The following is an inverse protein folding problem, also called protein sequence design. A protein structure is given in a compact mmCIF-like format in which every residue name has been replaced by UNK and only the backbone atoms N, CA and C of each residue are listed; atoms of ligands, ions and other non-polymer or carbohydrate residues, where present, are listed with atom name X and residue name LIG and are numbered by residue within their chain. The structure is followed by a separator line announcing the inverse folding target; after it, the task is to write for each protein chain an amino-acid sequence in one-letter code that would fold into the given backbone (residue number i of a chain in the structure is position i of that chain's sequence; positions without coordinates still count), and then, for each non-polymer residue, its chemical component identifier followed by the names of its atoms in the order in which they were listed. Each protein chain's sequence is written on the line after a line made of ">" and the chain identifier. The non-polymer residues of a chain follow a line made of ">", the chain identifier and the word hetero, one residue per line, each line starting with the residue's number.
data_IF_533060054488
#
_entry.id   IF_533060054488
#
_cell.length_a   1.000
_cell.length_b   1.000
_cell.length_c   1.000
_cell.angle_alpha   90.00
_cell.angle_beta   90.00
_cell.angle_gamma   90.00
#
_symmetry.space_group_name_H-M   'P 1'
#
loop_
_entity.id
_entity.type
_entity.pdbx_description
1 polymer ?
#
# COMPACT_ATOMS: atom_id res chain seq x y z
N UNK A 1 -25.68 -7.14 -10.15
CA UNK A 1 -24.10 -6.96 -10.26
C UNK A 1 -23.44 -5.72 -9.59
N UNK A 2 -22.76 -5.99 -8.84
CA UNK A 2 -21.62 -4.82 -8.63
C UNK A 2 -20.77 -5.34 -9.97
N UNK A 3 -20.82 -3.57 -10.58
CA UNK A 3 -19.71 -3.46 -11.64
C UNK A 3 -18.89 -2.49 -11.27
N UNK A 4 -17.71 -3.29 -10.00
CA UNK A 4 -16.83 -2.16 -9.95
C UNK A 4 -16.08 -1.23 -10.63
N UNK A 5 -15.37 -0.12 -10.35
CA UNK A 5 -14.15 0.42 -11.00
C UNK A 5 -12.75 0.05 -11.10
N UNK A 6 -12.35 -0.59 -10.97
CA UNK A 6 -11.05 -1.16 -10.97
C UNK A 6 -10.23 -1.62 -12.14
N UNK A 7 -8.35 -1.48 -11.77
CA UNK A 7 -8.16 -2.16 -12.88
C UNK A 7 -8.80 -3.57 -13.58
N UNK A 8 -8.96 -3.91 -15.07
CA UNK A 8 -9.48 -5.24 -15.23
C UNK A 8 -8.61 -6.49 -14.47
N UNK A 9 -7.37 -6.41 -15.18
CA UNK A 9 -6.68 -7.82 -14.39
C UNK A 9 -6.75 -7.61 -13.01
N UNK A 10 -7.08 -6.62 -12.03
CA UNK A 10 -7.64 -6.77 -10.31
C UNK A 10 -8.92 -7.16 -10.46
N UNK A 11 -10.05 -6.81 -11.17
CA UNK A 11 -11.53 -7.00 -11.65
C UNK A 11 -11.61 -8.75 -11.58
N UNK A 12 -10.75 -9.22 -12.62
CA UNK A 12 -11.14 -10.39 -12.95
C UNK A 12 -10.25 -11.15 -11.70
N UNK A 13 -9.40 -11.15 -10.70
CA UNK A 13 -8.92 -11.91 -9.67
C UNK A 13 -9.69 -11.47 -8.31
N UNK A 14 -10.15 -10.78 -8.28
CA UNK A 14 -11.02 -10.07 -6.73
C UNK A 14 -12.22 -10.20 -7.74
N UNK A 15 -13.04 -10.98 -8.55
CA UNK A 15 -14.27 -11.00 -8.59
C UNK A 15 -14.85 -11.99 -7.98
N UNK A 16 -14.81 -12.82 -6.93
CA UNK A 16 -14.66 -13.79 -6.06
C UNK A 16 -15.61 -12.88 -4.61
N UNK A 17 -14.33 -12.01 -4.82
CA UNK A 17 -14.40 -11.15 -3.74
C UNK A 17 -15.91 -9.82 -3.59
N UNK A 18 -15.79 -9.36 -4.82
CA UNK A 18 -17.09 -8.40 -5.17
C UNK A 18 -18.30 -9.04 -5.08
N UNK A 19 -18.14 -10.41 -5.44
CA UNK A 19 -19.77 -11.19 -5.18
C UNK A 19 -19.75 -11.44 -4.00
N UNK A 20 -19.46 -11.83 -3.14
CA UNK A 20 -19.41 -12.41 -1.53
C UNK A 20 -20.36 -11.70 -1.15
N UNK A 21 -20.84 -11.94 0.08
CA UNK A 21 -21.93 -11.60 0.62
C UNK A 21 -21.51 -10.70 1.40
N UNK A 22 -20.23 -10.56 2.11
CA UNK A 22 -19.19 -9.37 2.96
C UNK A 22 -18.77 -8.09 2.31
N UNK A 23 -18.83 -8.36 0.75
CA UNK A 23 -18.77 -7.19 0.22
C UNK A 23 -19.74 -6.48 0.12
N UNK A 24 -20.73 -7.27 -0.47
CA UNK A 24 -22.34 -5.93 -0.53
C UNK A 24 -22.39 -5.40 0.94
N UNK A 25 -22.25 -5.99 2.38
CA UNK A 25 -22.65 -5.33 3.22
C UNK A 25 -21.71 -4.58 3.42
N UNK A 26 -20.19 -4.13 3.13
CA UNK A 26 -18.77 -3.14 3.18
C UNK A 26 -19.60 -2.36 2.39
N UNK A 27 -20.68 -2.41 1.29
CA UNK A 27 -20.83 -1.33 0.15
C UNK A 27 -22.10 -0.75 1.07
N UNK A 28 -23.04 -1.17 1.56
CA UNK A 28 -24.04 -0.83 2.18
C UNK A 28 -23.41 0.52 3.59
N UNK A 29 -22.50 -0.61 4.33
CA UNK A 29 -21.57 0.57 5.58
C UNK A 29 -20.77 1.50 4.65
N UNK A 30 -20.31 1.75 3.92
CA UNK A 30 -19.66 2.38 3.07
C UNK A 30 -21.01 4.23 2.67
N UNK A 31 -21.86 3.20 2.18
CA UNK A 31 -22.94 3.99 1.62
C UNK A 31 -23.46 5.15 2.71
N UNK A 32 -24.02 4.47 3.88
CA UNK A 32 -24.76 4.80 5.05
C UNK A 32 -23.13 6.02 5.15
N UNK A 33 -22.42 5.26 5.77
CA UNK A 33 -20.89 6.48 6.23
C UNK A 33 -20.93 8.04 5.43
N UNK A 34 -21.04 7.79 4.34
CA UNK A 34 -20.72 8.63 3.41
C UNK A 34 -22.60 9.53 3.31
N UNK A 35 -23.08 9.23 3.52
CA UNK A 35 -24.41 9.85 4.07
C UNK A 35 -24.07 11.08 4.82
N UNK A 36 -23.58 10.23 6.33
CA UNK A 36 -23.17 11.17 7.38
C UNK A 36 -22.20 11.58 7.68
N UNK A 37 -20.86 11.08 7.08
CA UNK A 37 -19.75 11.89 7.25
C UNK A 37 -19.10 11.42 6.25
N UNK A 38 -18.04 12.78 6.53
CA UNK A 38 -16.79 12.54 4.79
C UNK A 38 -16.10 11.93 5.57
N UNK A 39 -15.52 10.97 4.28
CA UNK A 39 -14.75 9.91 4.37
C UNK A 39 -13.77 9.94 3.41
N UNK A 40 -12.46 9.59 3.57
CA UNK A 40 -11.19 9.31 2.38
C UNK A 40 -10.68 8.16 2.35
N UNK A 41 -10.19 8.29 1.00
CA UNK A 41 -10.32 9.09 -0.04
C UNK A 41 -11.83 9.10 -0.52
N UNK A 42 -11.86 10.22 -1.51
CA UNK A 42 -12.39 9.92 -2.65
C UNK A 42 -12.80 9.16 -3.17
N UNK A 43 -14.04 8.37 -3.63
CA UNK A 43 -14.55 7.49 -4.40
C UNK A 43 -13.95 6.97 -5.52
N UNK A 44 -13.47 7.99 -6.67
CA UNK A 44 -12.31 7.46 -7.42
C UNK A 44 -10.83 7.11 -6.92
N UNK A 45 -10.59 7.02 -5.85
CA UNK A 45 -9.10 7.21 -5.56
C UNK A 45 -9.20 5.50 -4.56
N UNK A 46 -10.58 5.30 -4.18
CA UNK A 46 -10.41 3.93 -3.22
C UNK A 46 -10.16 2.69 -4.33
N UNK A 47 -9.52 2.52 -5.16
CA UNK A 47 -8.97 1.83 -5.67
C UNK A 47 -7.77 1.91 -6.56
N UNK A 48 -6.69 3.20 -6.25
CA UNK A 48 -5.89 3.59 -6.73
C UNK A 48 -4.68 3.18 -6.67
N UNK A 49 -4.31 2.08 -5.87
CA UNK A 49 -3.32 1.09 -5.52
C UNK A 49 -3.19 -0.05 -6.89
N UNK A 50 -4.65 -0.44 -6.86
CA UNK A 50 -4.30 -1.44 -8.09
C UNK A 50 -4.69 -1.25 -9.81
N UNK A 51 -5.59 0.71 -9.74
CA UNK A 51 -6.00 1.21 -11.09
C UNK A 51 -3.87 1.14 -11.19
N UNK A 52 -3.14 1.48 -10.56
CA UNK A 52 -1.84 2.24 -11.32
C UNK A 52 -1.06 0.83 -11.31
N UNK A 53 -1.13 -0.09 -10.58
CA UNK A 53 -0.13 -1.18 -10.50
C UNK A 53 -0.84 -2.78 -10.78
N UNK A 54 -1.47 -2.97 -12.12
CA UNK A 54 -2.17 -3.37 -12.69
C UNK A 54 -1.11 -5.03 -11.99
N UNK A 55 -2.31 -6.46 -12.15
CA UNK A 55 -2.04 -7.84 -11.39
C UNK A 55 -0.69 -8.52 -11.65
N UNK A 56 -0.41 -8.40 -13.12
CA UNK A 56 0.66 -8.47 -13.14
C UNK A 56 1.92 -7.97 -13.55
N UNK A 57 1.89 -6.24 -13.28
CA UNK A 57 2.99 -5.48 -13.50
C UNK A 57 3.49 -5.34 -12.05
N UNK A 58 3.13 -6.33 -10.38
CA UNK A 58 3.42 -6.16 -9.39
C UNK A 58 4.67 -6.53 -9.09
N UNK A 59 5.91 -5.64 -8.42
CA UNK A 59 7.44 -6.38 -8.34
C UNK A 59 7.27 -5.95 -7.26
N UNK A 60 6.28 -5.55 -6.41
CA UNK A 60 7.14 -5.22 -4.88
C UNK A 60 5.85 -4.56 -4.15
N UNK A 61 5.53 -5.40 -2.86
CA UNK A 61 4.00 -5.02 -2.36
C UNK A 61 4.76 -4.06 -0.68
N UNK A 62 3.69 -2.81 -0.49
CA UNK A 62 4.61 -2.11 0.88
C UNK A 62 3.22 -2.74 1.21
N UNK A 63 2.75 -2.65 2.56
CA UNK A 63 1.28 -2.36 3.30
C UNK A 63 1.34 -1.78 4.17
N UNK A 64 0.99 -0.36 3.72
CA UNK A 64 -0.44 0.39 5.35
C UNK A 64 -1.29 -0.07 5.88
N UNK A 65 -1.56 0.81 6.78
CA UNK A 65 -2.73 0.26 7.37
C UNK A 65 -4.28 0.63 7.19
N UNK A 66 -4.47 1.84 7.05
CA UNK A 66 -5.59 2.43 6.78
C UNK A 66 -4.86 4.05 6.22
N UNK A 67 -6.14 4.69 5.40
CA UNK A 67 -5.67 5.85 4.59
C UNK A 67 -5.35 6.86 5.78
N UNK A 68 -4.78 8.11 5.54
CA UNK A 68 -4.91 9.44 6.20
C UNK A 68 -6.37 9.77 6.39
N UNK A 69 -6.74 10.47 7.61
CA UNK A 69 -7.95 10.82 8.12
C UNK A 69 -7.80 12.59 7.63
N UNK A 70 -7.27 13.13 7.62
CA UNK A 70 -6.85 14.34 7.52
C UNK A 70 -7.11 15.16 5.58
N UNK A 71 -8.33 16.15 6.30
CA UNK A 71 -8.37 16.29 4.33
C UNK A 71 -7.54 16.90 3.55
N UNK A 72 -7.50 16.21 2.01
CA UNK A 72 -6.08 16.07 0.96
C UNK A 72 -4.99 15.51 1.14
N UNK A 73 -5.26 14.29 2.34
CA UNK A 73 -3.81 13.42 2.27
C UNK A 73 -4.42 12.59 1.57
N UNK A 74 -5.07 11.54 1.90
CA UNK A 74 -5.71 10.22 1.18
C UNK A 74 -5.84 10.53 -0.38
N UNK A 75 -5.36 9.38 -0.85
CA UNK A 75 -4.99 9.19 -2.27
C UNK A 75 -5.31 8.33 -3.14
N UNK A 76 -5.27 6.76 -2.16
CA UNK A 76 -5.30 5.94 -2.50
C UNK A 76 -4.38 5.19 -2.66
N UNK A 77 -2.95 5.69 -2.02
CA UNK A 77 -1.93 4.90 -1.98
C UNK A 77 -1.19 4.80 -0.76
N UNK A 78 -0.80 3.76 0.08
CA UNK A 78 -0.56 3.74 1.29
C UNK A 78 0.96 4.59 1.34
N UNK A 79 0.60 5.49 2.33
CA UNK A 79 1.99 6.26 2.94
C UNK A 79 1.81 7.81 2.05
N UNK A 80 1.54 7.70 0.59
CA UNK A 80 1.48 8.61 -0.26
C UNK A 80 0.27 9.58 0.30
N UNK A 81 1.53 11.07 -0.25
CA UNK A 81 -0.12 12.23 -0.06
C UNK A 81 0.06 12.92 -1.81
N UNK A 82 -0.80 13.49 -1.81
CA UNK A 82 -0.59 14.52 -3.08
C UNK A 82 0.37 15.72 -3.25
N UNK A 83 1.07 15.69 -4.64
CA UNK A 83 2.17 17.00 -4.25
C UNK A 83 1.60 18.36 -3.98
N UNK A 84 2.37 18.96 -3.11
CA UNK A 84 1.64 19.68 -2.37
C UNK A 84 1.62 19.47 -1.38
N UNK A 85 1.04 18.12 -0.70
CA UNK A 85 0.94 18.27 0.39
C UNK A 85 1.78 18.08 2.00
N UNK A 86 2.09 18.43 2.77
CA UNK A 86 3.02 18.51 3.92
C UNK A 86 2.80 16.69 4.27
N UNK A 87 4.06 16.32 3.68
CA UNK A 87 4.96 15.02 3.95
C UNK A 87 4.66 14.84 5.28
N UNK A 88 3.44 13.53 5.59
CA UNK A 88 3.55 12.98 7.27
C UNK A 88 4.75 12.90 7.68
N UNK A 89 4.59 12.17 9.25
CA UNK A 89 6.25 11.84 10.03
C UNK A 89 6.51 10.29 9.33
N UNK A 90 5.68 9.55 9.00
CA UNK A 90 5.71 8.15 8.89
C UNK A 90 7.04 8.46 7.68
N UNK A 91 6.10 9.22 6.31
CA UNK A 91 6.57 8.84 5.45
C UNK A 91 8.11 9.98 5.40
N UNK A 92 8.21 10.88 5.93
CA UNK A 92 9.34 11.66 6.22
C UNK A 92 10.75 10.51 6.71
N UNK A 93 10.49 9.70 7.46
CA UNK A 93 11.38 8.65 7.79
C UNK A 93 11.37 7.68 6.98
N UNK A 94 10.61 7.55 5.92
CA UNK A 94 10.79 6.18 4.95
C UNK A 94 11.81 7.36 3.80
N UNK A 95 11.56 8.59 3.73
CA UNK A 95 12.34 9.53 2.43
C UNK A 95 13.77 9.43 3.01
N UNK A 96 13.92 9.92 4.69
CA UNK A 96 15.36 9.55 5.32
C UNK A 96 16.17 8.45 5.28
N UNK A 97 14.97 6.92 5.46
CA UNK A 97 15.66 6.13 5.13
C UNK A 97 16.32 5.78 3.89
N UNK A 98 15.55 6.12 2.26
CA UNK A 98 16.17 5.67 1.42
C UNK A 98 17.07 6.59 1.21
N UNK A 99 17.46 7.80 1.74
CA UNK A 99 18.28 8.81 1.39
C UNK A 99 19.67 8.18 1.89
N UNK A 100 19.67 7.70 3.25
CA UNK A 100 20.58 7.06 3.77
C UNK A 100 21.28 5.88 2.52
N UNK A 101 20.07 4.80 2.19
CA UNK A 101 20.50 3.96 2.42
C UNK A 101 21.23 4.23 0.56
N UNK A 102 20.49 4.67 -0.02
CA UNK A 102 21.01 4.80 -1.89
C UNK A 102 21.68 6.08 -2.10
N UNK A 103 21.90 6.67 -1.03
CA UNK A 103 23.03 8.71 -0.98
C UNK A 103 22.46 9.20 -1.91
N UNK A 104 20.87 9.14 -2.04
CA UNK A 104 20.45 10.60 -2.34
C UNK A 104 19.86 11.54 -1.56
N UNK A 105 19.52 12.66 -2.32
CA UNK A 105 18.96 13.81 -1.22
C UNK A 105 17.52 14.15 -1.95
N UNK A 106 16.47 12.80 -1.66
CA UNK A 106 15.42 13.23 -1.87
C UNK A 106 14.61 14.45 -0.98
N UNK A 107 13.94 15.59 -1.17
CA UNK A 107 13.44 16.49 -0.68
C UNK A 107 12.33 15.79 0.87
N UNK A 108 12.21 16.36 1.60
CA UNK A 108 11.42 15.88 2.79
C UNK A 108 9.95 16.77 2.45
N UNK A 109 9.82 17.21 1.54
CA UNK A 109 8.77 17.78 1.04
C UNK A 109 8.07 17.58 0.30
N UNK A 110 8.07 16.50 -0.76
CA UNK A 110 7.57 16.31 -1.81
C UNK A 110 7.06 14.54 -1.05
N UNK A 111 6.11 14.12 -1.10
CA UNK A 111 5.30 12.76 -0.74
C UNK A 111 4.47 12.15 -1.56
N UNK A 112 4.52 12.40 -2.93
CA UNK A 112 3.40 11.87 -3.69
C UNK A 112 4.51 10.79 -4.46
N UNK A 113 3.71 9.30 -4.31
CA UNK A 113 4.47 8.22 -4.24
C UNK A 113 4.11 7.57 -5.80
N UNK A 114 2.86 7.89 -6.46
CA UNK A 114 2.89 7.76 -7.80
C UNK A 114 3.77 7.15 -8.51
N UNK A 115 4.95 8.03 -8.70
CA UNK A 115 5.95 7.23 -9.57
C UNK A 115 6.63 6.06 -9.21
N UNK A 116 6.05 5.30 -8.10
CA UNK A 116 6.80 4.35 -7.25
C UNK A 116 5.69 3.19 -8.41
N UNK A 117 4.34 3.31 -7.73
CA UNK A 117 3.01 2.61 -8.43
C UNK A 117 3.39 2.44 -9.78
N UNK A 118 4.01 3.48 -10.64
CA UNK A 118 3.66 3.14 -12.15
C UNK A 118 5.05 2.53 -12.30
N UNK A 119 5.95 2.02 -11.37
CA UNK A 119 7.02 1.20 -11.79
C UNK A 119 6.71 -0.07 -11.04
N UNK A 120 5.61 -0.36 -11.00
CA UNK A 120 5.16 -1.83 -10.14
C UNK A 120 5.28 -1.72 -8.81
N UNK A 121 5.44 -0.70 -7.82
CA UNK A 121 5.18 -1.17 -6.49
C UNK A 121 3.82 -0.89 -6.27
N UNK A 122 2.91 -2.15 -5.59
CA UNK A 122 1.65 -1.58 -5.55
C UNK A 122 1.67 -1.67 -3.84
N UNK A 123 1.10 -0.11 -3.54
CA UNK A 123 1.61 0.53 -2.33
C UNK A 123 -0.39 0.14 -1.83
N UNK A 124 -0.62 -0.86 -1.05
CA UNK A 124 -1.70 -1.24 -0.54
C UNK A 124 -1.95 -0.43 0.98
N UNK A 125 -3.18 -0.49 1.61
CA UNK A 125 -3.70 -0.09 2.89
C UNK A 125 -4.59 -1.50 3.02
N UNK A 126 -4.48 -1.85 4.11
CA UNK A 126 -5.68 -3.29 4.69
C UNK A 126 -6.53 -2.65 4.67
N UNK A 127 -7.15 -1.20 4.89
CA UNK A 127 -8.28 -0.33 5.01
C UNK A 127 -8.02 0.31 3.74
N UNK A 128 -9.79 0.51 2.85
CA UNK A 128 -9.43 1.54 1.61
C UNK A 128 -10.12 2.82 2.09
N UNK A 129 -10.98 2.65 3.27
CA UNK A 129 -11.48 3.80 3.41
C UNK A 129 -11.49 4.04 5.17
N UNK A 130 -11.50 5.07 5.19
CA UNK A 130 -11.62 6.28 6.71
C UNK A 130 -12.74 7.45 6.99
N UNK A 131 -13.62 7.24 8.03
CA UNK A 131 -13.88 8.30 8.51
C UNK A 131 -13.23 9.71 8.92
N UNK A 132 -13.23 10.73 8.36
CA UNK A 132 -12.33 12.14 8.68
C UNK A 132 -12.03 11.79 10.36
N UNK A 133 -10.94 12.59 10.57
CA UNK A 133 -10.38 12.78 11.48
C UNK A 133 -10.55 11.58 12.79
N UNK A 134 -11.24 10.50 12.15
CA UNK A 134 -11.05 9.03 12.93
C UNK A 134 -10.23 8.08 12.33
N UNK A 135 -9.09 7.89 12.91
CA UNK A 135 -8.24 6.33 12.83
C UNK A 135 -9.22 5.09 12.77
N UNK A 136 -8.75 4.13 12.12
CA UNK A 136 -9.18 2.89 12.05
C UNK A 136 -10.47 2.54 12.50
N UNK A 137 -11.56 4.21 11.85
CA UNK A 137 -13.01 4.13 11.71
C UNK A 137 -13.70 3.20 11.12
N UNK A 138 -12.80 2.50 10.07
CA UNK A 138 -13.66 1.31 8.79
C UNK A 138 -13.03 0.39 8.97
N UNK A 139 -11.99 0.26 10.43
CA UNK A 139 -11.55 -1.54 10.43
C UNK A 139 -12.77 -2.55 10.37
N UNK A 140 -12.59 -3.70 10.39
CA UNK A 140 -13.22 -4.69 10.95
C UNK A 140 -14.71 -4.36 9.90
N UNK A 141 -15.06 -3.85 9.13
CA UNK A 141 -16.03 -3.86 8.02
C UNK A 141 -16.11 -4.86 6.96
N UNK A 142 -14.97 -5.76 6.25
CA UNK A 142 -14.65 -6.19 5.60
C UNK A 142 -13.18 -6.05 4.34
N UNK A 143 -13.13 -4.43 4.46
CA UNK A 143 -11.68 -4.36 3.54
C UNK A 143 -10.65 -5.50 4.09
N UNK A 144 -10.35 -5.98 5.19
CA UNK A 144 -9.30 -6.58 5.32
C UNK A 144 -9.06 -8.27 4.72
N UNK A 145 -10.92 -8.43 4.85
CA UNK A 145 -11.15 -9.74 4.10
C UNK A 145 -10.43 -9.58 2.62
N UNK A 146 -10.68 -8.33 1.88
CA UNK A 146 -10.83 -7.89 0.53
C UNK A 146 -9.62 -7.87 -0.13
N UNK A 147 -8.32 -7.18 0.73
CA UNK A 147 -6.94 -6.49 0.56
C UNK A 147 -6.34 -8.39 0.94
N UNK A 148 -6.73 -8.75 2.34
CA UNK A 148 -5.75 -10.16 2.06
C UNK A 148 -5.83 -11.33 1.02
N UNK A 149 -7.20 -11.24 0.33
CA UNK A 149 -7.82 -12.25 -0.68
C UNK A 149 -6.46 -11.70 -2.32
N UNK A 150 -6.48 -10.00 -1.85
CA UNK A 150 -5.29 -9.09 -2.98
C UNK A 150 -3.96 -10.22 -2.80
N UNK A 151 -3.81 -10.04 -1.11
CA UNK A 151 -2.07 -10.31 -0.90
C UNK A 151 -2.40 -11.80 -1.20
N UNK A 152 -3.02 -12.51 -1.22
CA UNK A 152 -3.16 -13.99 -1.36
C UNK A 152 -3.17 -14.68 -3.28
N UNK A 153 -3.50 -13.85 -3.65
CA UNK A 153 -3.50 -13.73 -5.04
C UNK A 153 -2.47 -13.55 -5.43
N UNK A 154 -1.83 -12.60 -5.04
CA UNK A 154 -0.32 -12.67 -5.52
C UNK A 154 0.42 -13.64 -5.30
N UNK A 155 0.46 -13.95 -3.79
CA UNK A 155 1.08 -14.93 -3.18
C UNK A 155 0.75 -16.54 -3.99
N UNK A 156 -0.14 -16.50 -4.30
CA UNK A 156 -0.41 -17.89 -5.03
C UNK A 156 -0.42 -17.86 -6.80
N UNK A 157 -0.47 -16.81 -7.16
CA UNK A 157 -0.39 -16.89 -8.42
C UNK A 157 0.41 -16.17 -9.80
N UNK A 158 1.17 -15.30 -8.38
CA UNK A 158 3.02 -14.94 -9.07
C UNK A 158 3.98 -15.37 -8.52
N UNK A 159 4.87 -14.85 -8.61
CA UNK A 159 6.30 -15.61 -8.11
C UNK A 159 7.80 -14.30 -8.14
N UNK A 160 8.70 -13.98 -7.57
CA UNK A 160 9.45 -13.30 -7.30
C UNK A 160 9.37 -11.97 -6.93
N UNK A 161 7.90 -11.68 -6.19
CA UNK A 161 7.36 -10.38 -5.75
C UNK A 161 8.29 -10.26 -4.22
N UNK A 162 8.60 -9.14 -4.03
CA UNK A 162 9.39 -8.74 -2.73
C UNK A 162 8.23 -7.80 -1.99
N UNK A 163 7.75 -8.32 -0.86
CA UNK A 163 7.27 -7.93 0.49
C UNK A 163 7.56 -6.83 1.33
N UNK A 164 7.37 -5.91 0.99
CA UNK A 164 8.21 -4.68 2.64
C UNK A 164 7.11 -4.72 3.38
N UNK A 165 7.36 -5.42 4.22
CA UNK A 165 6.21 -5.44 5.86
C UNK A 165 7.07 -4.68 6.82
N UNK A 166 6.31 -3.77 7.06
CA UNK A 166 6.62 -2.80 8.65
C UNK A 166 5.98 -2.80 9.56
N UNK A 167 6.37 -2.64 10.54
CA UNK A 167 5.59 -3.06 11.60
C UNK A 167 4.72 -4.34 11.96
N UNK A 168 4.36 -4.97 13.28
CA UNK A 168 3.89 -6.39 13.42
C UNK A 168 2.53 -6.39 12.88
N UNK A 169 1.90 -5.39 12.45
CA UNK A 169 0.24 -5.52 11.49
C UNK A 169 0.56 -5.89 10.11
N UNK A 170 2.01 -5.02 9.75
CA UNK A 170 2.00 -5.93 8.50
C UNK A 170 2.61 -7.05 7.98
N UNK A 171 3.71 -7.11 8.89
CA UNK A 171 4.23 -8.69 9.00
C UNK A 171 3.68 -9.88 9.50
N UNK A 172 2.77 -9.41 10.07
CA UNK A 172 1.27 -10.91 10.35
C UNK A 172 0.83 -11.13 9.16
N UNK A 173 1.28 -10.48 8.02
CA UNK A 173 0.18 -10.78 6.89
C UNK A 173 1.75 -11.63 5.72
N UNK A 174 3.27 -11.70 6.60
CA UNK A 174 4.04 -12.98 6.40
C UNK A 174 3.34 -14.16 6.24
N UNK A 175 2.29 -14.41 6.78
CA UNK A 175 1.71 -15.85 6.51
C UNK A 175 1.38 -16.74 5.28
N UNK A 176 0.65 -15.43 4.91
CA UNK A 176 0.01 -16.12 3.36
C UNK A 176 1.36 -16.16 2.52
N UNK A 177 2.46 -15.85 2.79
CA UNK A 177 3.53 -15.68 1.53
C UNK A 177 4.27 -16.80 1.56
N UNK A 178 5.03 -17.91 0.51
CA UNK A 178 5.45 -18.55 0.26
C UNK A 178 7.04 -17.95 0.14
N UNK A 179 8.04 -18.20 1.08
CA UNK A 179 9.33 -17.83 0.73
C UNK A 179 10.20 -18.30 -0.25
N UNK A 180 9.38 -19.59 -0.11
CA UNK A 180 10.65 -19.71 -1.35
C UNK A 180 10.02 -19.76 -2.88
N UNK A 181 8.82 -19.27 -3.35
CA UNK A 181 8.50 -18.34 -4.41
C UNK A 181 8.80 -16.58 -4.02
N UNK A 182 8.73 -16.24 -3.07
CA UNK A 182 8.60 -14.71 -2.67
C UNK A 182 9.94 -14.05 -1.81
N UNK A 183 9.83 -12.81 -1.85
CA UNK A 183 10.98 -12.10 -0.94
C UNK A 183 10.27 -11.44 0.04
N UNK A 184 10.69 -11.55 1.44
CA UNK A 184 9.85 -10.95 2.65
C UNK A 184 11.10 -10.39 3.03
N UNK A 185 10.86 -8.60 3.28
CA UNK A 185 11.37 -7.95 4.25
C UNK A 185 10.64 -7.69 5.41
N UNK A 186 11.49 -7.46 6.00
CA UNK A 186 10.37 -7.14 7.64
C UNK A 186 11.39 -6.00 8.12
N UNK A 187 10.86 -5.39 8.98
CA UNK A 187 11.48 -4.25 9.72
C UNK A 187 10.37 -3.42 10.69
N UNK A 188 10.70 -2.77 11.76
CA UNK A 188 9.56 -1.75 12.77
C UNK A 188 9.24 -0.86 11.64
N UNK A 189 7.73 -0.51 12.16
CA UNK A 189 7.51 0.63 11.42
C UNK A 189 8.15 2.24 11.15
N UNK A 190 7.82 2.92 10.39
CA UNK A 190 8.83 3.75 9.97
C UNK A 190 7.87 4.99 10.98
N UNK A 191 6.98 4.64 11.26
CA UNK A 191 6.44 5.78 12.38
C UNK A 191 7.57 6.16 13.50
N UNK A 192 7.67 7.71 13.81
CA UNK A 192 8.65 8.22 15.06
C UNK A 192 8.38 7.79 16.34
N UNK A 193 7.42 6.79 16.57
CA UNK A 193 7.44 5.73 17.79
C UNK A 193 8.76 4.59 18.09
N UNK A 194 9.10 3.92 15.90
CA UNK A 194 9.22 2.80 16.07
C UNK A 194 10.52 2.52 15.26
N UNK A 195 10.73 4.02 14.21
CA UNK A 195 11.77 3.91 13.57
C UNK A 195 13.31 3.75 13.88
N UNK A 196 13.52 4.36 15.09
CA UNK A 196 14.77 4.41 15.58
C UNK A 196 14.57 2.69 16.82
N UNK A 197 13.81 1.49 16.24
CA UNK A 197 14.30 0.49 16.43
C UNK A 197 14.49 -0.45 15.55
N UNK A 198 14.32 -0.09 14.25
CA UNK A 198 15.28 -1.08 13.30
C UNK A 198 14.57 -0.76 12.38
N UNK A 199 13.76 0.35 12.12
CA UNK A 199 13.87 0.93 10.32
C UNK A 199 15.05 1.91 9.89
N UNK A 200 15.44 2.51 10.76
CA UNK A 200 16.45 3.32 9.95
C UNK A 200 17.23 2.26 9.94
N UNK A 201 18.44 2.06 8.83
CA UNK A 201 19.26 1.48 8.42
C UNK A 201 18.88 -0.32 8.42
N UNK A 202 17.69 -0.52 7.62
CA UNK A 202 16.85 -1.69 7.15
C UNK A 202 17.31 -1.76 5.87
N UNK A 203 17.64 -0.38 5.02
CA UNK A 203 18.13 -0.44 3.58
C UNK A 203 17.50 -1.63 2.88
N UNK A 204 16.21 -1.56 3.06
CA UNK A 204 15.02 -2.54 2.19
C UNK A 204 15.05 -1.95 0.87
N UNK A 205 15.79 -0.66 0.61
CA UNK A 205 15.27 -0.13 -0.58
C UNK A 205 16.43 -0.12 -1.33
N UNK A 206 17.64 -0.57 -1.28
CA UNK A 206 18.75 -1.09 -2.18
C UNK A 206 18.86 -2.68 -2.08
N UNK A 207 18.64 -3.82 -0.89
CA UNK A 207 17.82 -5.03 -0.95
C UNK A 207 16.55 -5.25 -1.77
N UNK A 208 15.90 -4.57 -2.09
CA UNK A 208 14.61 -4.94 -3.03
C UNK A 208 15.09 -4.68 -4.55
N UNK A 209 16.21 -3.71 -4.72
CA UNK A 209 16.35 -3.59 -5.77
C UNK A 209 17.56 -4.89 -6.30
N UNK A 210 18.17 -5.24 -5.47
CA UNK A 210 19.67 -6.05 -5.84
C UNK A 210 18.80 -7.55 -6.19
N UNK A 211 17.63 -7.98 -4.93
CA UNK A 211 16.62 -8.54 -5.21
C UNK A 211 16.15 -8.78 -6.87
N UNK A 212 15.73 -7.67 -7.20
CA UNK A 212 14.82 -7.13 -8.87
C UNK A 212 16.08 -7.50 -9.46
N UNK A 213 17.12 -7.27 -9.72
CA UNK A 213 17.98 -7.15 -10.78
C UNK A 213 18.57 -8.77 -10.71
N UNK A 214 18.74 -9.83 -9.92
CA UNK A 214 18.93 -10.93 -9.67
C UNK A 214 17.85 -11.73 -10.31
N UNK A 215 16.94 -10.97 -10.37
CA UNK A 215 15.81 -11.56 -11.51
C UNK A 215 15.93 -11.12 -13.28
N UNK A 216 16.70 -10.22 -13.20
CA UNK A 216 16.91 -9.64 -14.89
C UNK A 216 15.68 -8.58 -14.82
N UNK A 217 15.05 -7.92 -13.62
CA UNK A 217 13.90 -7.09 -13.71
C UNK A 217 14.35 -5.87 -13.39
N UNK A 218 14.22 -4.81 -13.95
CA UNK A 218 14.60 -3.33 -14.05
C UNK A 218 14.29 -2.69 -12.33
N UNK A 219 15.30 -2.29 -11.79
CA UNK A 219 15.38 -1.77 -10.21
C UNK A 219 14.45 -0.70 -10.70
N UNK A 220 13.66 -0.17 -9.03
CA UNK A 220 12.49 0.85 -8.93
C UNK A 220 13.67 2.02 -8.89
N UNK A 221 13.23 2.91 -9.74
CA UNK A 221 13.76 4.37 -9.25
C UNK A 221 13.28 4.96 -7.80
N UNK A 222 13.32 4.78 -6.65
CA UNK A 222 12.78 4.86 -5.49
C UNK A 222 12.80 6.48 -5.56
N UNK A 223 13.75 7.62 -6.19
CA UNK A 223 13.86 8.83 -6.18
C UNK A 223 12.30 9.73 -7.01
N UNK A 224 11.75 9.00 -7.30
CA UNK A 224 10.62 9.13 -8.64
C UNK A 224 9.41 9.53 -7.35
N UNK A 225 10.03 10.81 -6.81
CA UNK A 225 8.52 11.07 -5.60
C UNK A 225 8.36 12.77 -6.44
N UNK A 226 6.95 13.21 -6.06
CA UNK A 226 6.98 14.01 -6.61
C UNK A 226 5.49 15.21 -5.62
#
# INVERSE_FOLDING_TARGET
>A
MINPKIDPSWLEVLRPQFEAPYFAQLKDFLVAERQQYVCYPKGGDIFAAFDRTPFDKVKVVILGQDPYHEPGQAHGLCFSVPAGVAVPPSLVNIIKEINSDLGTQIPLTSGNLTGWAEQGVLLLNATLTVRAHQAGSHQHRGWELFTDAAIQALAQRRTGIVFMLWGSFAISKAQYIDRTRHYVLTAPHPSPLSAYRGFFGCRHFSQCNAILQQQGLAPIDWTRIS
#
